data_IF_039154822919
#
_entry.id   IF_039154822919
#
_cell.length_a   1.000
_cell.length_b   1.000
_cell.length_c   1.000
_cell.angle_alpha   90.00
_cell.angle_beta   90.00
_cell.angle_gamma   90.00
#
_symmetry.space_group_name_H-M   'P 1'
#
loop_
_entity.id
_entity.type
_entity.pdbx_description
1 polymer ?
#
# COMPACT_ATOMS: atom_id res chain seq x y z
N UNK A 1 -0.40 14.59 -13.17
CA UNK A 1 -0.41 12.75 -12.88
C UNK A 1 1.01 12.81 -12.32
N UNK A 2 1.36 12.38 -11.24
CA UNK A 2 2.74 12.33 -10.76
C UNK A 2 3.06 10.70 -10.22
N UNK A 3 4.16 10.40 -10.57
CA UNK A 3 4.47 8.91 -10.01
C UNK A 3 5.55 8.55 -9.40
N UNK A 4 6.12 7.91 -8.76
CA UNK A 4 7.57 7.81 -8.20
C UNK A 4 7.39 6.49 -7.22
N UNK A 5 8.60 5.59 -7.55
CA UNK A 5 8.86 4.18 -6.90
C UNK A 5 9.36 4.81 -5.22
N UNK A 6 8.30 4.36 -4.30
CA UNK A 6 8.46 4.54 -2.97
C UNK A 6 8.85 3.19 -2.40
N UNK A 7 9.86 2.91 -1.43
CA UNK A 7 9.79 1.66 -0.52
C UNK A 7 8.53 1.73 0.27
N UNK A 8 7.90 1.03 0.67
CA UNK A 8 6.52 0.63 1.14
C UNK A 8 6.68 1.19 2.84
N UNK A 9 8.20 1.08 3.17
CA UNK A 9 7.95 1.12 4.41
C UNK A 9 7.90 2.80 4.32
N UNK A 10 8.37 3.49 3.70
CA UNK A 10 8.40 5.05 3.65
C UNK A 10 7.42 5.55 3.11
N UNK A 11 6.50 5.09 2.31
CA UNK A 11 4.65 4.90 1.52
C UNK A 11 4.17 5.20 3.17
N UNK A 12 4.27 4.16 3.92
CA UNK A 12 3.52 3.95 4.96
C UNK A 12 3.69 4.59 6.13
N UNK A 13 5.40 5.29 6.15
CA UNK A 13 5.76 6.39 7.24
C UNK A 13 5.01 7.48 7.43
N UNK A 14 4.92 7.92 8.89
CA UNK A 14 4.72 9.42 9.20
C UNK A 14 2.55 9.16 9.59
N UNK A 15 2.50 10.25 9.72
CA UNK A 15 1.08 10.82 10.29
C UNK A 15 0.01 11.03 8.72
N UNK A 16 -0.97 10.26 8.34
CA UNK A 16 -1.40 10.03 7.17
C UNK A 16 -2.32 9.09 7.21
N UNK A 17 -3.87 9.28 6.80
CA UNK A 17 -4.72 8.69 6.39
C UNK A 17 -5.23 7.95 5.09
N UNK A 18 -5.24 6.35 4.96
CA UNK A 18 -5.59 6.03 3.53
C UNK A 18 -7.26 5.98 4.08
N UNK A 19 -8.14 6.52 2.89
CA UNK A 19 -9.32 6.39 2.34
C UNK A 19 -9.99 5.67 1.50
N UNK A 20 -10.43 4.92 1.72
CA UNK A 20 -10.63 3.71 0.95
C UNK A 20 -12.53 4.55 0.41
N UNK A 21 -12.87 5.17 -1.54
CA UNK A 21 -14.05 5.32 -1.41
C UNK A 21 -15.36 4.36 -1.35
N UNK A 22 -16.28 5.00 -0.94
CA UNK A 22 -17.31 3.88 -1.19
C UNK A 22 -17.62 3.24 -2.14
N UNK A 23 -17.32 3.68 -3.64
CA UNK A 23 -17.85 3.34 -4.86
C UNK A 23 -16.79 2.01 -5.03
N UNK A 24 -15.37 1.53 -4.21
CA UNK A 24 -14.55 0.35 -4.31
C UNK A 24 -15.27 -0.53 -3.93
N UNK A 25 -14.71 -1.52 -4.66
CA UNK A 25 -14.98 -2.90 -4.46
C UNK A 25 -14.62 -3.52 -2.74
N UNK A 26 -15.24 -4.24 -2.42
CA UNK A 26 -14.65 -5.31 -1.17
C UNK A 26 -13.56 -5.79 -1.58
N UNK A 27 -13.12 -5.83 0.05
CA UNK A 27 -11.78 -7.01 -0.10
C UNK A 27 -12.51 -8.36 -0.43
N UNK A 28 -11.37 -8.97 -1.36
CA UNK A 28 -12.19 -9.82 -2.05
C UNK A 28 -10.62 -10.78 -2.37
N UNK A 29 -9.84 -10.65 -1.98
CA UNK A 29 -8.37 -11.36 -2.24
C UNK A 29 -9.16 -12.42 -1.53
N UNK A 30 -8.36 -13.68 -1.90
CA UNK A 30 -8.11 -14.89 -1.60
C UNK A 30 -6.62 -15.65 -0.81
N UNK A 31 -6.78 -16.33 -0.41
CA UNK A 31 -5.60 -17.22 0.10
C UNK A 31 -4.49 -17.11 -0.74
N UNK A 32 -4.98 -18.02 -2.07
CA UNK A 32 -4.07 -17.34 -3.36
C UNK A 32 -3.50 -16.31 -3.44
N UNK A 33 -4.09 -15.40 -2.99
CA UNK A 33 -3.27 -14.21 -3.76
C UNK A 33 -2.09 -13.79 -2.73
N UNK A 34 -2.90 -13.85 -1.23
CA UNK A 34 -2.61 -13.60 0.10
C UNK A 34 -1.09 -13.99 -0.24
N UNK A 35 -0.97 -15.77 -0.25
CA UNK A 35 -0.02 -16.81 -0.66
C UNK A 35 1.48 -16.02 -1.26
N UNK A 36 0.45 -15.43 -2.62
CA UNK A 36 1.59 -15.12 -3.69
C UNK A 36 2.30 -13.69 -3.35
N UNK A 37 1.74 -13.04 -2.91
CA UNK A 37 2.25 -11.83 -2.00
C UNK A 37 2.99 -11.85 -0.69
N UNK A 38 2.85 -12.96 0.11
CA UNK A 38 4.22 -13.79 0.73
C UNK A 38 5.09 -13.88 0.97
N UNK A 39 4.75 -15.19 -0.58
CA UNK A 39 6.21 -15.50 -1.08
C UNK A 39 6.96 -14.56 -2.22
N UNK A 40 6.22 -13.80 -2.22
CA UNK A 40 7.31 -12.71 -3.09
C UNK A 40 8.33 -11.69 -2.12
N UNK A 41 7.80 -11.62 -1.03
CA UNK A 41 8.16 -10.86 0.29
C UNK A 41 9.02 -11.98 0.84
N UNK A 42 9.14 -12.98 0.57
CA UNK A 42 10.18 -14.47 1.29
C UNK A 42 11.18 -14.05 0.37
N UNK A 43 11.04 -14.39 -0.97
CA UNK A 43 11.99 -14.49 -2.06
C UNK A 43 12.75 -13.28 -1.60
N UNK A 44 12.44 -12.25 -1.58
CA UNK A 44 13.01 -10.28 -1.65
C UNK A 44 13.84 -11.24 -0.17
N UNK A 45 13.51 -11.31 0.99
CA UNK A 45 13.96 -11.12 1.98
C UNK A 45 15.29 -12.18 2.41
N UNK A 46 15.38 -13.57 1.19
CA UNK A 46 16.26 -14.59 1.52
C UNK A 46 16.98 -14.22 0.26
N UNK A 47 16.74 -13.42 -0.61
CA UNK A 47 17.68 -13.10 -1.97
C UNK A 47 18.45 -12.03 -2.22
N UNK A 48 19.84 -11.99 -1.43
CA UNK A 48 20.78 -11.24 -1.39
C UNK A 48 21.00 -9.99 -2.80
N UNK A 49 20.86 -11.31 -3.73
CA UNK A 49 20.83 -10.73 -5.03
C UNK A 49 20.11 -9.60 -5.63
N UNK A 50 18.68 -9.73 -5.39
CA UNK A 50 17.85 -8.86 -5.33
C UNK A 50 17.30 -8.51 -4.52
N UNK A 51 17.88 -7.17 -4.11
CA UNK A 51 17.21 -5.61 -3.24
C UNK A 51 16.15 -5.23 -3.24
N UNK A 52 15.06 -5.44 -4.35
CA UNK A 52 13.56 -5.28 -4.22
C UNK A 52 12.98 -5.75 -5.06
N UNK A 53 11.43 -5.71 -4.82
CA UNK A 53 10.51 -6.28 -5.57
C UNK A 53 9.60 -5.07 -5.84
N UNK A 54 8.71 -5.41 -7.01
CA UNK A 54 8.00 -4.68 -7.36
C UNK A 54 6.66 -5.23 -6.91
N UNK A 55 6.25 -5.01 -5.89
CA UNK A 55 4.89 -5.70 -5.52
C UNK A 55 3.47 -4.58 -6.25
N UNK A 56 3.51 -3.91 -7.25
CA UNK A 56 2.65 -2.92 -7.99
C UNK A 56 2.20 -1.92 -7.81
N UNK A 57 1.99 -1.18 -8.39
CA UNK A 57 1.14 0.39 -7.80
C UNK A 57 0.44 0.56 -7.24
N UNK A 58 0.62 1.44 -6.55
CA UNK A 58 -0.56 2.42 -5.88
C UNK A 58 -1.17 3.43 -5.89
N UNK A 59 -2.22 4.00 -6.69
CA UNK A 59 -2.80 4.95 -6.92
C UNK A 59 -3.79 5.77 -5.97
N UNK A 60 -3.69 7.13 -6.11
CA UNK A 60 -4.41 7.61 -4.87
C UNK A 60 -4.51 9.30 -5.50
N UNK A 61 -5.58 10.03 -4.45
CA UNK A 61 -5.57 11.59 -4.74
C UNK A 61 -5.12 12.08 -3.35
N UNK A 62 -4.20 12.91 -3.35
CA UNK A 62 -4.08 14.19 -2.36
C UNK A 62 -5.02 14.70 -2.12
N UNK A 63 -5.92 14.93 -0.94
CA UNK A 63 -6.94 16.01 -0.67
C UNK A 63 -6.25 17.31 -0.75
N UNK A 64 -6.28 18.21 -1.29
CA UNK A 64 -5.09 19.76 -1.12
C UNK A 64 -5.88 20.37 0.44
N UNK A 65 -5.27 21.35 0.92
CA UNK A 65 -5.16 22.25 1.49
C UNK A 65 -5.35 21.62 3.49
N UNK A 66 -4.52 21.04 3.74
CA UNK A 66 -4.66 20.82 4.54
C UNK A 66 -4.64 21.79 5.98
N UNK A 67 -5.26 21.89 7.41
CA UNK A 67 -4.38 22.77 8.47
C UNK A 67 -3.49 21.90 9.36
N UNK A 68 -2.92 22.67 9.32
CA UNK A 68 -1.74 22.02 10.64
C UNK A 68 -1.76 21.21 11.57
N UNK A 69 -3.05 21.19 12.20
CA UNK A 69 -3.71 19.66 12.69
C UNK A 69 -3.92 18.25 11.64
N UNK A 70 -3.88 19.15 10.45
CA UNK A 70 -4.97 17.85 10.22
C UNK A 70 -4.32 16.85 9.64
N UNK A 71 -4.56 15.15 9.91
CA UNK A 71 -4.20 14.21 9.08
C UNK A 71 -4.14 14.54 7.83
N UNK A 72 -3.06 14.46 6.83
CA UNK A 72 -3.19 14.30 5.57
C UNK A 72 -4.22 12.88 5.24
N UNK A 73 -5.28 13.33 4.17
CA UNK A 73 -6.06 11.87 3.30
C UNK A 73 -5.42 12.01 2.08
N UNK A 74 -5.13 10.64 1.91
CA UNK A 74 -5.08 9.89 0.41
C UNK A 74 -5.89 9.03 0.26
N UNK A 75 -6.68 9.90 -0.44
CA UNK A 75 -7.81 8.53 -1.51
C UNK A 75 -7.57 7.84 -2.00
N UNK A 76 -7.81 6.37 -2.20
CA UNK A 76 -7.25 5.15 -2.98
C UNK A 76 -7.66 5.22 -3.80
N UNK A 77 -7.68 4.91 -5.40
CA UNK A 77 -8.09 4.99 -6.62
C UNK A 77 -7.53 3.65 -6.86
N UNK A 78 -6.99 2.89 -6.63
CA UNK A 78 -6.32 1.59 -7.25
C UNK A 78 -4.84 0.98 -6.22
N UNK A 79 -4.91 -0.12 -6.06
CA UNK A 79 -4.48 -1.20 -5.09
C UNK A 79 -4.99 -1.22 -4.19
N UNK A 80 -6.27 -1.31 -3.55
CA UNK A 80 -7.05 -1.04 -2.16
C UNK A 80 -6.65 -2.63 -1.81
N UNK A 81 -6.36 -3.88 -2.13
CA UNK A 81 -6.42 -5.24 -1.76
C UNK A 81 -5.25 -5.39 -1.34
N UNK A 82 -3.89 -4.66 -1.81
CA UNK A 82 -2.49 -5.20 -1.68
C UNK A 82 -2.00 -4.21 -0.60
N UNK A 83 -2.46 -2.80 -0.56
CA UNK A 83 -2.51 -1.58 0.90
C UNK A 83 -3.27 -2.39 1.91
N UNK A 84 -4.39 -3.45 2.11
CA UNK A 84 -4.79 -3.84 2.82
C UNK A 84 -4.50 -4.54 3.29
N UNK A 85 -3.79 -6.06 2.96
CA UNK A 85 -3.24 -7.06 3.02
C UNK A 85 -1.75 -6.75 3.87
N UNK A 86 -1.23 -5.78 3.10
CA UNK A 86 0.42 -5.38 3.39
C UNK A 86 -0.15 -4.54 5.05
N UNK A 87 -1.19 -3.79 5.05
CA UNK A 87 -1.22 -3.35 6.10
C UNK A 87 -1.61 -4.25 7.60
N UNK A 88 -2.71 -5.18 7.19
CA UNK A 88 -2.99 -6.19 8.17
C UNK A 88 -1.64 -7.10 8.69
N UNK A 89 -0.79 -7.58 7.71
CA UNK A 89 0.54 -8.65 8.03
C UNK A 89 1.31 -7.30 9.06
N UNK A 90 1.26 -6.18 8.80
CA UNK A 90 2.08 -4.71 9.90
C UNK A 90 1.78 -4.95 11.09
N UNK A 91 0.33 -4.83 11.12
CA UNK A 91 -0.89 -5.06 12.07
C UNK A 91 -0.33 -6.12 13.36
N UNK A 92 0.27 -7.48 12.82
CA UNK A 92 -0.12 -9.09 13.89
C UNK A 92 1.50 -9.03 14.48
#
# INVERSE_FOLDING_TARGET
>A
MKASEVPLTKFLDGTRQFIIPIYQRTYSWTEKECEQLWNDIIQVAENKETPAHFIGSIVYIEKGLYQVSDVPQLLVIDGQQRLTTLTLLLAA
#
